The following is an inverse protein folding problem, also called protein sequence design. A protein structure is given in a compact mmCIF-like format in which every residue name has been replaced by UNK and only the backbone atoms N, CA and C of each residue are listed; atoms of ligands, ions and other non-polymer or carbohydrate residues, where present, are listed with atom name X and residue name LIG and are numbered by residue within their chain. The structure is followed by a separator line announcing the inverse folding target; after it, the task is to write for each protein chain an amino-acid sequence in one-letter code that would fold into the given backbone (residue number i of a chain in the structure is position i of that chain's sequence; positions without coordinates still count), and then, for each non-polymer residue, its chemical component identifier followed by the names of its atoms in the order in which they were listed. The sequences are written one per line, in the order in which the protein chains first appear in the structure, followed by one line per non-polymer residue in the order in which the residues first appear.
data_IF_135116114247
#
_entry.id   IF_135116114247
#
_cell.length_a   1.000
_cell.length_b   1.000
_cell.length_c   1.000
_cell.angle_alpha   90.00
_cell.angle_beta   90.00
_cell.angle_gamma   90.00
#
_symmetry.space_group_name_H-M   'P 1'
#
loop_
_entity.id
_entity.type
_entity.pdbx_description
1 polymer ?
#
# COMPACT_ATOMS: atom_id res chain seq x y z
N UNK A 1 9.45 11.42 -2.22
CA UNK A 1 9.51 10.61 -0.82
C UNK A 1 9.27 9.65 -0.63
N UNK A 2 9.39 8.87 0.70
CA UNK A 2 9.57 7.32 0.44
C UNK A 2 8.47 7.25 1.87
N UNK A 3 7.66 6.40 2.14
CA UNK A 3 6.58 5.47 2.99
C UNK A 3 7.55 5.20 3.92
N UNK A 4 7.58 6.05 5.19
CA UNK A 4 7.90 5.40 6.71
C UNK A 4 7.19 3.64 6.90
N UNK A 5 7.89 2.94 8.00
CA UNK A 5 7.42 1.53 7.83
C UNK A 5 5.64 1.59 8.88
N UNK A 6 5.59 2.84 9.41
CA UNK A 6 3.93 3.14 9.73
C UNK A 6 3.00 3.25 9.02
N UNK A 7 3.32 4.47 7.62
CA UNK A 7 2.33 4.52 6.53
C UNK A 7 2.43 3.35 5.80
N UNK A 8 3.33 2.97 5.33
CA UNK A 8 3.27 1.53 4.63
C UNK A 8 1.95 0.35 5.10
N UNK A 9 2.82 0.28 6.30
CA UNK A 9 1.83 -0.61 7.29
C UNK A 9 0.79 -0.21 7.24
N UNK A 10 -0.31 0.72 7.69
CA UNK A 10 -1.71 1.70 7.57
C UNK A 10 -2.15 1.14 6.73
N UNK A 11 -1.30 1.83 4.87
CA UNK A 11 -2.05 2.09 4.02
C UNK A 11 -1.90 0.67 3.15
N UNK A 12 -0.70 -0.78 3.53
CA UNK A 12 -0.61 -1.69 3.05
C UNK A 12 -1.85 -2.42 3.81
N UNK A 13 -2.21 -1.93 5.11
CA UNK A 13 -3.53 -3.25 5.43
C UNK A 13 -2.61 -4.47 6.38
N UNK A 14 -1.14 -4.13 6.82
CA UNK A 14 -0.46 -4.75 7.33
C UNK A 14 0.11 -4.50 8.82
N UNK A 15 0.46 -4.68 10.09
CA UNK A 15 1.06 -4.82 11.17
C UNK A 15 3.01 -4.49 10.74
N UNK A 16 3.14 -3.29 11.20
CA UNK A 16 4.56 -3.25 11.01
C UNK A 16 6.01 -4.58 11.60
N UNK A 17 4.90 -5.34 12.41
CA UNK A 17 5.91 -6.70 12.83
C UNK A 17 5.58 -7.60 11.58
N UNK A 18 4.21 -7.79 10.75
CA UNK A 18 4.58 -8.50 9.81
C UNK A 18 5.59 -7.58 8.51
N UNK A 19 5.14 -6.68 8.59
CA UNK A 19 6.59 -6.04 6.95
C UNK A 19 7.79 -6.40 7.79
N UNK A 20 8.21 -6.53 8.89
CA UNK A 20 9.92 -6.68 9.78
C UNK A 20 10.26 -8.73 9.01
N UNK A 21 8.93 -8.95 9.42
CA UNK A 21 8.86 -10.54 9.16
C UNK A 21 8.82 -11.11 7.73
N UNK A 22 7.79 -10.11 6.70
CA UNK A 22 8.08 -10.29 5.15
C UNK A 22 9.43 -10.03 4.80
N UNK A 23 10.28 -9.11 5.21
CA UNK A 23 11.82 -8.39 4.97
C UNK A 23 12.91 -9.71 5.25
N UNK A 24 12.22 -10.53 6.46
CA UNK A 24 13.63 -10.76 7.13
C UNK A 24 13.47 -12.49 7.16
N UNK A 25 12.90 -13.04 6.13
CA UNK A 25 12.91 -14.00 5.71
C UNK A 25 13.91 -14.78 4.81
N UNK A 26 14.80 -15.57 4.34
CA UNK A 26 15.75 -16.14 3.55
C UNK A 26 15.18 -16.28 1.97
N UNK A 27 14.04 -15.88 1.85
CA UNK A 27 12.92 -15.71 0.52
C UNK A 27 11.93 -15.02 1.63
N UNK A 28 12.64 -13.72 1.21
CA UNK A 28 11.96 -12.70 1.60
C UNK A 28 10.46 -12.47 1.01
N UNK A 29 9.26 -12.01 1.30
CA UNK A 29 8.12 -11.91 0.47
C UNK A 29 8.35 -10.67 -0.21
N UNK A 30 8.89 -9.78 0.31
CA UNK A 30 9.20 -8.82 -0.02
C UNK A 30 10.56 -7.83 0.24
N UNK A 31 11.32 -7.34 -0.36
CA UNK A 31 12.56 -6.46 -0.32
C UNK A 31 12.53 -4.77 -0.51
N UNK A 32 12.26 -4.21 0.29
CA UNK A 32 12.30 -2.42 -0.37
C UNK A 32 12.71 -2.10 -0.81
N UNK A 33 12.62 -1.73 -1.55
CA UNK A 33 13.49 -0.54 -2.65
C UNK A 33 14.35 0.06 -2.60
N UNK A 34 13.77 1.11 -0.95
CA UNK A 34 14.68 2.08 -0.67
C UNK A 34 14.84 1.67 0.83
N UNK A 35 16.35 1.75 0.93
CA UNK A 35 17.31 1.35 2.51
C UNK A 35 17.35 -0.01 2.96
N UNK A 36 18.65 0.37 3.73
CA UNK A 36 19.31 -0.48 4.35
C UNK A 36 19.33 -0.10 5.68
N UNK A 37 18.95 -0.76 7.00
CA UNK A 37 19.00 -0.61 8.30
C UNK A 37 20.10 0.62 8.47
N UNK A 38 19.52 1.53 9.42
CA UNK A 38 18.13 1.40 10.77
C UNK A 38 17.22 1.17 9.88
N UNK A 39 16.70 2.41 9.51
CA UNK A 39 15.69 2.89 9.12
C UNK A 39 15.36 2.70 7.84
N UNK A 40 13.80 1.34 7.70
CA UNK A 40 13.42 1.03 6.22
C UNK A 40 12.46 2.23 6.29
N UNK A 41 12.49 2.47 4.58
CA UNK A 41 11.70 3.41 3.81
C UNK A 41 11.11 2.35 2.35
N UNK A 42 10.05 2.68 1.58
CA UNK A 42 8.71 1.80 1.24
C UNK A 42 8.81 2.74 0.05
N UNK A 43 8.92 2.41 -1.32
CA UNK A 43 8.67 3.13 -2.32
C UNK A 43 6.86 3.08 -2.22
N UNK A 44 6.78 3.35 -3.37
CA UNK A 44 5.03 3.57 -3.79
C UNK A 44 4.73 2.00 -4.20
N UNK A 45 6.01 1.56 -5.12
CA UNK A 45 6.04 0.22 -5.89
C UNK A 45 6.01 -0.91 -4.74
N UNK A 46 6.40 -0.73 -3.68
CA UNK A 46 6.49 -0.97 -2.26
C UNK A 46 5.28 -1.28 -1.79
N UNK A 47 4.53 -0.48 -1.62
CA UNK A 47 3.48 -0.19 -1.29
C UNK A 47 2.47 -1.23 -1.50
N UNK A 48 2.57 -0.99 -3.26
CA UNK A 48 1.43 -1.93 -3.88
C UNK A 48 1.75 -3.27 -3.86
N UNK A 49 3.40 -3.51 -3.85
CA UNK A 49 3.65 -5.22 -3.43
C UNK A 49 2.79 -5.65 -2.44
N UNK A 50 2.80 -4.49 -0.95
CA UNK A 50 2.45 -4.84 0.47
C UNK A 50 1.22 -4.78 0.10
N UNK A 51 0.24 -4.12 -0.65
CA UNK A 51 -1.15 -3.88 -0.16
C UNK A 51 -1.93 -5.29 -1.42
N UNK A 52 -0.88 -5.97 -2.21
CA UNK A 52 -1.49 -7.10 -3.07
C UNK A 52 -1.12 -8.19 -2.16
N UNK A 53 -0.46 -8.14 -1.41
CA UNK A 53 -0.09 -9.86 -0.75
C UNK A 53 -0.99 -9.32 0.35
N UNK A 54 -1.27 -8.28 1.29
CA UNK A 54 -2.16 -8.41 2.47
C UNK A 54 -3.60 -8.32 1.58
N UNK A 55 -3.93 -8.26 0.80
CA UNK A 55 -5.21 -9.05 -0.17
C UNK A 55 -5.60 -10.11 -0.72
N UNK A 56 -4.48 -10.78 -0.84
CA UNK A 56 -4.15 -12.11 -1.05
C UNK A 56 -4.56 -12.99 0.23
N UNK A 57 -3.93 -12.35 1.13
CA UNK A 57 -3.39 -13.05 2.70
C UNK A 57 -4.84 -13.17 3.35
N UNK A 58 -6.08 -12.77 3.05
CA UNK A 58 -7.40 -12.50 3.32
C UNK A 58 -8.04 -13.64 2.44
N UNK A 59 -7.46 -14.73 1.55
CA UNK A 59 -7.94 -15.73 1.42
C UNK A 59 -6.92 -16.91 1.39
N UNK A 60 -5.77 -16.90 1.43
CA UNK A 60 -4.82 -17.63 1.01
C UNK A 60 -3.91 -17.55 1.87
N UNK A 61 -3.44 -18.96 2.48
CA UNK A 61 -1.80 -18.66 3.94
C UNK A 61 -1.07 -17.91 2.71
N UNK A 62 -0.23 -17.67 3.73
CA UNK A 62 1.71 -16.66 3.68
C UNK A 62 2.49 -17.73 3.17
N UNK A 63 2.10 -19.11 3.91
CA UNK A 63 3.04 -19.85 2.61
C UNK A 63 3.20 -20.07 1.28
N UNK A 64 1.40 -19.94 0.55
CA UNK A 64 1.18 -19.94 -0.48
C UNK A 64 1.51 -19.20 -1.45
N UNK A 65 1.61 -17.85 -0.76
CA UNK A 65 1.93 -16.34 -1.66
C UNK A 65 3.51 -16.52 -1.38
N UNK A 66 4.22 -16.83 -0.71
CA UNK A 66 5.48 -17.40 -0.31
C UNK A 66 5.71 -18.37 -1.69
N UNK A 67 5.01 -19.29 -2.27
CA UNK A 67 5.69 -20.11 -3.29
C UNK A 67 5.21 -19.63 -4.72
N UNK A 68 4.25 -18.66 -4.54
CA UNK A 68 3.62 -17.67 -5.55
C UNK A 68 4.79 -17.04 -6.18
N UNK A 69 5.37 -15.76 -4.95
CA UNK A 69 6.04 -14.85 -5.54
C UNK A 69 7.23 -15.67 -6.19
N UNK A 70 7.79 -16.87 -5.17
CA UNK A 70 9.35 -17.21 -5.51
C UNK A 70 8.82 -17.51 -7.00
N UNK A 71 8.29 -18.10 -7.68
CA UNK A 71 7.45 -18.70 -8.54
C UNK A 71 7.79 -17.86 -9.59
N UNK A 72 7.34 -16.30 -9.54
CA UNK A 72 7.27 -14.99 -10.30
C UNK A 72 8.84 -14.78 -10.50
N UNK A 73 9.35 -14.74 -9.58
CA UNK A 73 10.68 -14.68 -9.26
C UNK A 73 11.65 -15.10 -9.95
N UNK A 74 11.77 -16.69 -10.33
CA UNK A 74 12.09 -17.53 -11.02
C UNK A 74 11.39 -17.22 -12.81
N UNK A 75 10.53 -16.27 -12.72
CA UNK A 75 10.57 -16.14 -14.44
C UNK A 75 11.52 -14.87 -14.98
N UNK A 76 12.10 -15.37 -16.29
CA UNK A 76 12.98 -14.19 -16.82
C UNK A 76 12.51 -12.99 -16.71
N UNK A 77 13.48 -12.29 -16.41
CA UNK A 77 13.68 -10.76 -16.07
C UNK A 77 12.58 -10.42 -15.07
N UNK A 78 12.76 -10.85 -14.30
CA UNK A 78 12.08 -10.67 -13.04
C UNK A 78 12.53 -8.98 -12.69
N UNK A 79 11.00 -8.38 -12.52
CA UNK A 79 10.94 -7.07 -12.21
C UNK A 79 10.45 -6.93 -10.65
N UNK A 80 10.23 -5.52 -10.19
CA UNK A 80 9.65 -5.58 -9.00
C UNK A 80 8.15 -5.88 -9.12
N UNK A 81 7.81 -6.73 -7.75
CA UNK A 81 6.53 -7.44 -7.58
C UNK A 81 5.16 -6.58 -7.49
N UNK A 82 5.36 -5.10 -7.83
CA UNK A 82 4.36 -3.84 -8.03
C UNK A 82 3.70 -4.40 -9.83
N UNK A 83 5.06 -5.12 -10.60
CA UNK A 83 4.36 -5.30 -11.85
C UNK A 83 3.89 -6.53 -12.22
N UNK A 84 3.49 -7.39 -11.71
CA UNK A 84 2.59 -8.52 -11.99
C UNK A 84 1.12 -8.04 -10.88
N UNK A 85 0.21 -8.40 -11.80
CA UNK A 85 -1.17 -8.30 -10.69
C UNK A 85 -1.24 -9.93 -10.40
N UNK A 86 -0.74 -9.71 -9.46
CA UNK A 86 -1.46 -11.07 -8.72
C UNK A 86 -2.79 -11.23 -8.22
N UNK A 87 -3.78 -12.15 -8.42
CA UNK A 87 -4.96 -12.17 -7.38
C UNK A 87 -5.11 -13.84 -7.36
N UNK A 88 -5.63 -14.02 -5.89
CA UNK A 88 -6.17 -15.11 -5.09
C UNK A 88 -7.68 -15.47 -5.60
N UNK A 89 -7.26 -16.56 -6.33
CA UNK A 89 -8.70 -17.74 -7.21
C UNK A 89 -9.45 -18.86 -6.44
N UNK A 90 -9.91 -19.01 -5.88
CA UNK A 90 -10.59 -20.08 -4.74
C UNK A 90 -8.93 -20.43 -4.38
N UNK A 91 -8.34 -21.51 -4.40
CA UNK A 91 -7.31 -22.23 -3.30
C UNK A 91 -5.29 -21.97 -3.85
N UNK A 92 -5.44 -21.19 -5.01
CA UNK A 92 -4.97 -20.78 -6.09
C UNK A 92 -4.60 -18.93 -6.35
N UNK A 93 -3.36 -18.92 -6.75
CA UNK A 93 -3.03 -16.95 -7.18
C UNK A 93 -2.33 -17.40 -8.56
N UNK A 94 -3.15 -16.26 -9.40
CA UNK A 94 -2.98 -16.07 -10.85
C UNK A 94 -2.49 -14.84 -10.94
N UNK A 95 -1.60 -14.62 -12.10
CA UNK A 95 -1.05 -13.78 -12.55
C UNK A 95 -1.45 -13.66 -13.94
N UNK A 96 -2.38 -12.15 -13.82
CA UNK A 96 -2.76 -11.69 -14.64
C UNK A 96 -1.94 -10.21 -15.89
N UNK A 97 -1.52 -11.18 -17.01
CA UNK A 97 -0.85 -10.02 -18.49
C UNK A 97 -1.70 -9.22 -18.59
N UNK A 98 -2.76 -9.91 -19.04
CA UNK A 98 -3.89 -9.19 -19.76
C UNK A 98 -5.23 -9.73 -19.58
N UNK A 99 -6.72 -8.95 -19.75
CA UNK A 99 -7.87 -9.54 -19.74
C UNK A 99 -7.92 -11.12 -20.05
N UNK A 100 -6.81 -11.29 -21.31
CA UNK A 100 -7.46 -12.93 -21.94
C UNK A 100 -5.79 -13.46 -21.30
N UNK A 101 -5.47 -13.16 -21.01
CA UNK A 101 -3.92 -13.92 -20.46
C UNK A 101 -4.23 -14.31 -18.94
N UNK A 102 -4.31 -15.25 -18.30
CA UNK A 102 -3.70 -15.22 -16.77
C UNK A 102 -3.17 -16.69 -17.01
N UNK A 103 -2.26 -16.56 -15.76
CA UNK A 103 -1.09 -17.06 -15.37
C UNK A 103 -1.38 -17.84 -14.53
N UNK A 104 -1.86 -19.44 -13.77
CA UNK A 104 -1.69 -20.10 -12.69
C UNK A 104 -0.48 -19.77 -11.85
N UNK A 105 0.04 -19.49 -10.99
CA UNK A 105 1.03 -18.80 -10.16
C UNK A 105 1.72 -20.48 -9.49
N UNK A 106 0.71 -21.10 -9.08
CA UNK A 106 1.04 -22.20 -8.61
C UNK A 106 0.40 -23.37 -8.98
N UNK A 107 -0.20 -23.40 -9.57
CA UNK A 107 -0.83 -24.91 -10.41
C UNK A 107 -0.27 -24.68 -12.22
N UNK A 108 -0.96 -25.82 -12.96
CA UNK A 108 -1.30 -25.57 -14.50
C UNK A 108 -2.66 -25.03 -14.73
N UNK A 109 -2.80 -24.25 -16.27
CA UNK A 109 -3.95 -23.20 -16.13
C UNK A 109 -4.95 -24.00 -16.19
N UNK A 110 -6.79 -23.35 -15.87
CA UNK A 110 -8.28 -23.68 -15.88
C UNK A 110 -8.79 -22.79 -15.55
N UNK A 111 -9.73 -21.78 -16.17
CA UNK A 111 -10.90 -21.08 -15.73
C UNK A 111 -10.55 -19.46 -15.62
N UNK A 112 -11.28 -18.91 -16.62
CA UNK A 112 -11.32 -17.15 -16.68
C UNK A 112 -12.09 -16.40 -15.13
N UNK A 113 -11.47 -15.64 -14.78
CA UNK A 113 -12.51 -14.44 -13.28
C UNK A 113 -11.62 -13.40 -13.56
N UNK A 114 -12.34 -12.62 -13.66
CA UNK A 114 -12.30 -10.91 -13.44
C UNK A 114 -11.72 -10.59 -11.80
N UNK A 115 -10.50 -10.11 -11.59
CA UNK A 115 -9.82 -9.08 -11.07
C UNK A 115 -9.35 -7.76 -11.09
N UNK A 116 -10.18 -6.70 -10.15
CA UNK A 116 -10.36 -5.50 -11.06
C UNK A 116 -8.66 -4.83 -10.01
N UNK A 117 -7.79 -3.75 -10.46
CA UNK A 117 -7.11 -3.26 -9.94
C UNK A 117 -8.04 -2.45 -8.82
N UNK A 118 -9.08 -2.34 -8.75
CA UNK A 118 -9.75 -1.68 -8.25
C UNK A 118 -10.29 -2.52 -6.57
N UNK A 119 -10.33 -3.72 -6.72
CA UNK A 119 -10.02 -4.89 -5.33
C UNK A 119 -8.87 -4.66 -4.75
N UNK A 120 -7.41 -3.66 -5.29
CA UNK A 120 -6.34 -3.62 -4.59
C UNK A 120 -6.19 -2.51 -3.80
N UNK A 121 -6.48 -1.34 -4.99
CA UNK A 121 -6.28 0.24 -5.09
C UNK A 121 -7.95 0.16 -3.86
N UNK A 122 -8.65 0.04 -4.00
CA UNK A 122 -10.00 0.42 -3.29
C UNK A 122 -10.08 -0.10 -1.60
N UNK A 123 -10.96 0.50 -0.98
CA UNK A 123 -11.01 -0.24 0.40
C UNK A 123 -11.34 -2.01 0.36
N UNK A 124 -10.86 -2.40 1.75
CA UNK A 124 -11.18 -3.88 2.00
C UNK A 124 -10.80 -3.82 3.46
N UNK A 125 -11.37 -5.25 3.93
CA UNK A 125 -11.40 -6.07 4.95
C UNK A 125 -9.80 -6.29 4.97
N UNK A 126 -8.78 -5.89 5.61
CA UNK A 126 -7.67 -6.66 6.19
C UNK A 126 -7.87 -8.28 6.89
N UNK A 127 -6.85 -9.22 6.46
CA UNK A 127 -6.87 -10.55 7.04
C UNK A 127 -7.10 -10.49 8.57
N UNK A 128 -6.65 -9.75 9.68
CA UNK A 128 -7.18 -9.26 10.87
C UNK A 128 -8.64 -8.74 11.08
N UNK A 129 -8.87 -8.25 10.13
CA UNK A 129 -10.45 -8.17 10.33
C UNK A 129 -10.70 -6.31 10.53
N UNK A 130 -9.44 -5.66 10.21
CA UNK A 130 -9.80 -4.40 10.15
C UNK A 130 -10.03 -3.67 8.82
N UNK A 131 -10.28 -2.45 8.66
CA UNK A 131 -10.94 -1.48 7.34
C UNK A 131 -9.77 -1.45 6.73
N UNK A 132 -9.23 -1.10 5.38
CA UNK A 132 -7.97 -0.82 5.02
C UNK A 132 -8.56 0.42 3.77
N UNK A 133 -8.08 1.45 4.21
CA UNK A 133 -8.44 2.80 3.21
C UNK A 133 -8.18 2.39 2.06
N UNK A 134 -8.78 3.43 0.97
CA UNK A 134 -8.59 3.28 -0.73
C UNK A 134 -7.51 3.82 -0.53
N UNK A 135 -6.57 3.34 -1.56
CA UNK A 135 -5.42 3.95 -1.41
C UNK A 135 -5.34 5.74 -1.96
N UNK A 136 -5.73 5.23 -3.51
CA UNK A 136 -5.74 6.82 -4.32
C UNK A 136 -6.48 8.06 -3.51
N UNK A 137 -7.29 8.10 -2.48
CA UNK A 137 -8.41 8.71 -1.66
C UNK A 137 -8.39 8.12 -0.43
N UNK A 138 -7.19 8.29 0.63
CA UNK A 138 -7.65 7.57 1.98
C UNK A 138 -8.01 8.12 2.69
N UNK A 139 -8.23 9.61 2.65
CA UNK A 139 -8.99 10.87 3.35
C UNK A 139 -9.23 11.72 2.68
N UNK A 140 -11.01 12.08 2.63
CA UNK A 140 -11.24 13.62 1.64
C UNK A 140 -10.13 14.73 1.92
N UNK A 141 -9.90 15.01 0.59
CA UNK A 141 -8.67 16.20 0.32
C UNK A 141 -7.36 15.77 0.53
N UNK A 142 -7.05 13.88 0.47
CA UNK A 142 -5.73 13.72 0.66
C UNK A 142 -5.91 12.85 -1.01
N UNK A 143 -4.45 12.64 -1.95
CA UNK A 143 -4.85 12.09 -2.81
C UNK A 143 -3.41 11.24 -2.74
N UNK A 144 -2.91 10.18 -3.20
CA UNK A 144 -2.14 9.27 -3.91
C UNK A 144 -1.98 8.78 -4.85
N UNK A 145 -0.99 9.51 -6.28
CA UNK A 145 -0.42 9.32 -7.12
C UNK A 145 0.65 9.48 -7.75
N UNK A 146 1.05 8.23 -8.66
CA UNK A 146 2.39 7.55 -8.76
C UNK A 146 3.05 8.73 -9.03
N UNK A 147 2.57 10.24 -10.00
CA UNK A 147 3.05 11.21 -10.98
C UNK A 147 3.30 12.15 -9.87
N UNK A 148 2.55 11.79 -8.41
CA UNK A 148 2.93 13.10 -7.24
C UNK A 148 3.44 12.63 -6.69
N UNK A 149 4.79 13.59 -6.44
CA UNK A 149 5.44 12.81 -5.41
C UNK A 149 6.12 11.43 -4.75
N UNK A 150 6.52 10.92 -5.85
CA UNK A 150 6.50 9.21 -5.95
C UNK A 150 5.29 8.68 -5.55
N UNK A 151 4.20 8.80 -5.47
CA UNK A 151 2.89 8.25 -4.70
C UNK A 151 2.59 8.78 -3.52
N UNK A 152 3.35 9.53 -3.00
CA UNK A 152 3.63 9.86 -1.51
C UNK A 152 2.14 10.87 -1.01
N UNK A 153 1.16 10.08 -0.16
CA UNK A 153 0.11 11.45 0.22
C UNK A 153 0.32 12.55 0.25
N UNK A 154 -0.69 13.67 -0.68
CA UNK A 154 -0.74 14.84 -0.51
C UNK A 154 -2.08 15.29 -0.66
N UNK A 155 -1.92 16.73 -0.05
CA UNK A 155 -3.17 17.55 -0.05
C UNK A 155 -3.26 17.36 -1.59
N UNK A 156 -4.99 17.17 -2.10
CA UNK A 156 -5.86 16.73 -3.13
C UNK A 156 -5.50 18.54 -4.89
N UNK A 157 -4.95 18.03 -5.55
CA UNK A 157 -4.64 19.05 -6.38
C UNK A 157 -3.11 20.08 -5.80
N UNK A 158 -2.46 19.37 -4.90
CA UNK A 158 -1.17 20.12 -4.69
C UNK A 158 -0.30 19.27 -4.71
N UNK A 159 1.23 19.96 -4.71
CA UNK A 159 2.56 19.03 -3.88
C UNK A 159 2.88 19.02 -2.52
N UNK A 160 2.00 19.35 -1.90
CA UNK A 160 2.03 19.61 -0.56
C UNK A 160 1.93 18.47 0.35
N UNK A 161 2.72 17.61 0.88
CA UNK A 161 2.49 16.58 1.82
C UNK A 161 1.69 16.76 3.04
N UNK A 162 0.95 15.69 3.12
CA UNK A 162 -0.38 15.38 4.08
C UNK A 162 0.57 15.67 5.73
N UNK A 163 1.41 14.98 6.18
CA UNK A 163 2.44 14.71 7.00
C UNK A 163 3.17 17.01 7.11
N UNK A 164 3.52 17.09 6.49
CA UNK A 164 3.81 18.64 6.92
C UNK A 164 2.55 19.28 7.35
N UNK A 165 1.11 19.13 6.55
CA UNK A 165 -0.18 19.81 7.25
C UNK A 165 -0.42 19.07 8.61
N UNK A 166 -0.44 18.04 8.88
CA UNK A 166 -0.87 17.43 9.55
C UNK A 166 0.36 17.93 11.13
N UNK A 167 1.38 18.16 11.03
CA UNK A 167 2.64 18.36 11.81
C UNK A 167 2.16 20.42 12.24
N UNK A 168 1.82 20.62 11.08
CA UNK A 168 1.70 22.41 11.14
C UNK A 168 0.24 22.27 11.99
N UNK A 169 -0.71 21.46 12.04
CA UNK A 169 -2.17 21.35 12.67
C UNK A 169 -1.37 20.91 14.19
N UNK A 170 -0.47 19.97 14.54
CA UNK A 170 0.01 19.80 15.87
C UNK A 170 0.55 20.58 16.28
N UNK A 171 1.32 21.32 15.57
CA UNK A 171 2.08 22.82 16.35
C UNK A 171 1.17 23.90 16.73
N UNK A 172 -0.29 23.97 16.25
CA UNK A 172 -1.38 24.74 16.94
C UNK A 172 -1.89 25.78 15.81
N UNK A 173 -1.41 25.46 14.16
CA UNK A 173 -1.83 26.70 13.32
C UNK A 173 -3.38 25.83 12.76
N UNK A 174 -4.10 26.84 12.88
CA UNK A 174 -5.39 26.58 12.36
C UNK A 174 -4.91 26.66 10.93
N UNK A 175 -6.16 26.14 9.98
CA UNK A 175 -6.77 26.06 8.23
C UNK A 175 -6.25 27.74 7.77
N UNK A 176 -6.54 28.69 8.30
CA UNK A 176 -6.42 30.01 7.55
C UNK A 176 -5.36 30.36 8.04
N UNK A 177 -3.96 30.33 8.61
CA UNK A 177 -2.88 30.24 9.16
C UNK A 177 -2.16 29.65 7.81
N UNK A 178 -2.18 28.13 7.87
CA UNK A 178 -1.90 27.35 6.58
C UNK A 178 -2.05 27.72 5.42
N UNK A 179 -2.95 28.04 5.26
CA UNK A 179 -3.19 28.99 3.96
C UNK A 179 -2.62 29.79 3.18
N UNK A 180 -1.72 30.81 4.73
CA UNK A 180 -1.04 31.74 4.19
C UNK A 180 0.29 31.14 3.94
N UNK A 181 0.50 29.78 4.37
CA UNK A 181 1.86 29.13 4.08
C UNK A 181 1.93 28.74 2.52
N UNK A 182 0.66 28.03 2.74
CA UNK A 182 0.19 27.34 1.39
C UNK A 182 -1.23 27.50 0.71
N UNK A 183 -1.36 28.38 -0.39
CA UNK A 183 -2.82 29.14 -0.73
C UNK A 183 -3.59 28.13 -1.19
N UNK A 184 -3.16 26.95 -1.91
CA UNK A 184 -4.03 25.97 -2.34
C UNK A 184 -3.85 24.81 -1.77
N UNK A 185 -3.68 24.93 -0.43
CA UNK A 185 -4.21 24.26 0.75
C UNK A 185 -5.84 24.39 1.02
N UNK A 186 -6.64 23.54 1.17
CA UNK A 186 -7.85 23.52 1.00
C UNK A 186 -8.02 23.17 2.79
N UNK A 187 -9.30 23.69 2.92
CA UNK A 187 -9.86 23.01 4.78
C UNK A 187 -10.47 21.63 4.51
N UNK A 188 -10.62 20.94 3.75
CA UNK A 188 -10.79 19.62 3.71
C UNK A 188 -9.75 18.95 3.19
N UNK A 189 -8.41 19.64 2.99
CA UNK A 189 -6.99 18.92 2.73
C UNK A 189 -6.34 18.81 4.16
N UNK A 190 -6.58 19.89 5.32
CA UNK A 190 -6.32 20.40 6.33
C UNK A 190 -6.70 19.05 7.34
N UNK A 191 -8.32 18.92 7.12
CA UNK A 191 -8.85 17.65 8.07
C UNK A 191 -8.46 16.75 7.74
N UNK A 192 -8.52 16.24 6.39
CA UNK A 192 -8.04 14.95 5.95
C UNK A 192 -6.49 14.88 5.96
N UNK A 193 -5.87 15.38 6.13
CA UNK A 193 -4.16 15.12 6.47
C UNK A 193 -4.06 15.04 8.05
N UNK A 194 -4.81 15.49 9.04
CA UNK A 194 -4.96 15.31 10.23
C UNK A 194 -5.47 13.50 10.61
N UNK A 195 -6.47 13.65 9.97
CA UNK A 195 -7.36 12.46 9.99
C UNK A 195 -6.48 11.00 9.20
N UNK A 196 -5.42 11.13 8.18
CA UNK A 196 -4.84 10.48 7.88
C UNK A 196 -3.86 10.13 8.95
N UNK A 197 -3.15 11.20 9.36
CA UNK A 197 -2.38 11.00 10.23
C UNK A 197 -2.85 10.55 11.83
N UNK A 198 -3.84 10.40 11.73
CA UNK A 198 -4.36 9.85 13.46
C UNK A 198 -5.11 8.32 12.68
N UNK A 199 -5.05 8.45 11.81
CA UNK A 199 -5.23 6.69 10.60
C UNK A 199 -3.82 5.73 11.28
N UNK A 200 -3.01 6.38 10.71
CA UNK A 200 -1.55 6.01 10.90
C UNK A 200 -1.08 5.60 12.68
N UNK A 201 -1.18 6.50 12.96
CA UNK A 201 -0.60 6.36 14.81
C UNK A 201 -1.36 5.83 15.22
N UNK A 202 -2.98 5.78 15.25
CA UNK A 202 -3.59 4.29 15.37
C UNK A 202 -4.02 3.16 14.82
N UNK A 203 -3.45 2.91 13.75
CA UNK A 203 -3.46 1.57 13.16
C UNK A 203 -3.21 0.37 13.79
N UNK A 204 -1.59 0.37 14.44
CA UNK A 204 -1.21 -0.47 15.18
C UNK A 204 -1.85 -0.82 15.93
N UNK A 205 -2.65 -0.09 16.77
CA UNK A 205 -3.82 -1.06 17.98
C UNK A 205 -4.82 -1.86 17.05
N UNK A 206 -5.42 -1.37 15.49
CA UNK A 206 -6.05 -2.09 14.83
C UNK A 206 -5.81 -3.39 14.44
N UNK A 207 -4.63 -3.65 14.10
CA UNK A 207 -4.30 -4.59 12.99
C UNK A 207 -2.76 -5.36 14.44
N UNK A 208 -3.36 -5.60 15.39
CA UNK A 208 -2.97 -6.36 16.45
C UNK A 208 -3.39 -7.71 16.71
#
# INVERSE_FOLDING_TARGET
MAYSSSLAAALGGVSEGQLVHWRRQPNPVLVPEYGSRPRVSYSFRDLLAIRTVARIRTQLSLQKIRKAIQNVRNLDNFEHLSNYKLVAKGNTIVWIQSEDQMVDVLKQPGQQIIATMQDILGEFVGWTGETVVPLENPKPGIRINAGVLRGYPVIDNTRVPYDTVASLVADGLDATSIRYFYPSVTDIGVKGAVALDRYVSEYPRRAA
#
